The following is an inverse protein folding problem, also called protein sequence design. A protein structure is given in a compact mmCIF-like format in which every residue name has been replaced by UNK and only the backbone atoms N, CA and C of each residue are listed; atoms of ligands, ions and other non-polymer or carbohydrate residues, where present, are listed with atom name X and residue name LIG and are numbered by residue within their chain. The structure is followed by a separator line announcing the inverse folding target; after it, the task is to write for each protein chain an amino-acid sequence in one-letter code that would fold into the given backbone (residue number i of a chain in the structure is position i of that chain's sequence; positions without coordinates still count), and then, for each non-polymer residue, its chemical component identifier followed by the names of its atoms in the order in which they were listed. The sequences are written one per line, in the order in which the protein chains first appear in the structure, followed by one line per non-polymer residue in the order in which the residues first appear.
data_IF_593129723664
#
_entry.id   IF_593129723664
#
_cell.length_a   1.000
_cell.length_b   1.000
_cell.length_c   1.000
_cell.angle_alpha   90.00
_cell.angle_beta   90.00
_cell.angle_gamma   90.00
#
_symmetry.space_group_name_H-M   'P 1'
#
loop_
_entity.id
_entity.type
_entity.pdbx_description
1 polymer ?
#
# COMPACT_ATOMS: atom_id res chain seq x y z
N UNK A 1 13.74 0.03 1.15
CA UNK A 1 13.47 0.08 -0.16
C UNK A 1 11.89 -0.34 -0.30
N UNK A 2 11.16 0.65 -1.44
CA UNK A 2 9.99 -0.18 -1.15
C UNK A 2 9.21 -0.72 -1.91
N UNK A 3 8.58 -1.93 -1.82
CA UNK A 3 7.90 -2.47 -2.90
C UNK A 3 6.27 -2.68 -2.54
N UNK A 4 5.64 -2.50 -3.69
CA UNK A 4 4.85 -1.64 -3.66
C UNK A 4 3.42 -2.63 -4.08
N UNK A 5 3.52 -3.92 -4.04
CA UNK A 5 2.58 -5.18 -3.72
C UNK A 5 3.08 -5.65 -5.04
N UNK A 6 1.94 -6.54 -5.81
CA UNK A 6 1.86 -7.90 -6.08
C UNK A 6 3.37 -8.58 -6.03
N UNK A 7 3.67 -9.07 -4.91
CA UNK A 7 5.17 -10.09 -4.84
C UNK A 7 5.14 -10.89 -5.09
N UNK A 8 3.86 -11.35 -5.00
CA UNK A 8 3.98 -13.11 -5.82
C UNK A 8 2.93 -13.08 -7.13
N UNK A 9 2.77 -14.37 -7.60
CA UNK A 9 2.02 -14.16 -8.52
C UNK A 9 0.58 -14.84 -8.37
N UNK A 10 0.33 -16.03 -7.56
CA UNK A 10 -0.58 -16.74 -6.60
C UNK A 10 -1.01 -16.38 -5.64
N UNK A 11 -0.25 -15.83 -4.81
CA UNK A 11 -0.67 -16.16 -3.36
C UNK A 11 -0.19 -16.95 -2.85
N UNK A 12 0.69 -17.72 -2.98
CA UNK A 12 0.96 -19.38 -2.83
C UNK A 12 1.97 -19.32 -1.42
N UNK A 13 2.10 -19.93 -0.21
CA UNK A 13 2.90 -19.88 1.05
C UNK A 13 4.30 -20.13 0.01
N UNK A 14 4.46 -21.09 -0.70
CA UNK A 14 5.74 -21.51 -1.55
C UNK A 14 6.10 -20.22 -2.13
N UNK A 15 5.36 -19.60 -3.06
CA UNK A 15 5.80 -18.11 -3.47
C UNK A 15 6.33 -17.22 -2.47
N UNK A 16 5.86 -17.15 -1.45
CA UNK A 16 6.41 -16.12 -0.13
C UNK A 16 7.79 -16.81 0.42
N UNK A 17 7.95 -18.02 0.61
CA UNK A 17 9.10 -18.54 0.61
C UNK A 17 10.37 -18.06 -0.11
N UNK A 18 9.66 -17.82 -1.43
CA UNK A 18 10.95 -17.41 -2.10
C UNK A 18 11.15 -16.19 -1.95
N UNK A 19 9.96 -15.51 -2.12
CA UNK A 19 10.30 -14.16 -1.59
C UNK A 19 10.76 -13.54 -0.57
N UNK A 20 10.47 -14.36 0.54
CA UNK A 20 11.10 -13.96 1.92
C UNK A 20 12.94 -14.03 1.50
N UNK A 21 13.28 -15.20 0.87
CA UNK A 21 14.74 -15.38 0.84
C UNK A 21 15.39 -14.61 -0.47
N UNK A 22 14.82 -14.28 -1.21
CA UNK A 22 15.41 -12.90 -2.48
C UNK A 22 15.28 -11.57 -0.99
N UNK A 23 14.23 -10.79 -0.97
CA UNK A 23 13.93 -9.82 0.05
C UNK A 23 14.76 -9.77 0.75
N UNK A 24 14.81 -10.69 1.56
CA UNK A 24 15.64 -10.82 3.11
C UNK A 24 16.86 -10.89 3.01
N UNK A 25 17.75 -11.02 1.41
CA UNK A 25 19.01 -10.84 1.55
C UNK A 25 19.31 -9.40 1.09
N UNK A 26 18.71 -8.39 0.79
CA UNK A 26 18.89 -6.92 0.55
C UNK A 26 19.03 -6.07 1.98
N UNK A 27 20.56 -5.31 1.46
CA UNK A 27 20.62 -4.63 3.03
C UNK A 27 20.62 -3.74 3.42
N UNK A 28 18.88 -3.54 3.12
CA UNK A 28 18.07 -2.44 2.76
C UNK A 28 16.53 -2.36 4.35
N UNK A 29 16.95 -1.80 4.57
CA UNK A 29 14.79 -1.83 5.57
C UNK A 29 14.15 -1.71 4.12
N UNK A 30 13.36 -2.38 4.64
CA UNK A 30 11.95 -2.83 3.20
C UNK A 30 10.89 -2.17 3.86
N UNK A 31 9.99 -1.70 2.87
CA UNK A 31 8.83 -1.19 3.16
C UNK A 31 7.76 -1.64 2.08
N UNK A 32 7.12 -2.99 2.61
CA UNK A 32 6.36 -3.43 1.78
C UNK A 32 4.75 -3.39 2.12
N UNK A 33 3.68 -3.75 0.71
CA UNK A 33 2.61 -3.36 1.11
C UNK A 33 1.75 -4.85 -0.40
N UNK A 34 0.35 -4.76 0.26
CA UNK A 34 0.61 -6.13 -0.69
C UNK A 34 -0.04 -5.77 -2.55
N UNK A 35 -0.53 -6.24 -3.03
CA UNK A 35 -1.14 -6.30 -4.27
C UNK A 35 -2.16 -7.05 -4.85
N UNK A 36 -3.24 -7.02 -5.50
CA UNK A 36 -4.22 -8.44 -5.99
C UNK A 36 -3.84 -9.16 -5.77
N UNK A 37 -2.14 -9.49 -5.97
CA UNK A 37 -1.97 -11.20 -6.20
C UNK A 37 -1.86 -11.88 -5.20
N UNK A 38 -1.84 -11.02 -4.41
CA UNK A 38 -0.85 -11.51 -3.06
C UNK A 38 -2.02 -11.86 -1.89
N UNK A 39 -1.65 -13.10 -1.37
CA UNK A 39 -2.95 -13.74 -0.03
C UNK A 39 -2.43 -12.76 1.22
N UNK A 40 -3.61 -12.14 1.44
CA UNK A 40 -2.87 -11.41 2.62
C UNK A 40 -2.49 -12.18 4.16
N UNK A 41 -3.52 -12.93 4.24
CA UNK A 41 -2.75 -14.01 5.71
C UNK A 41 -1.23 -14.16 5.17
N UNK A 42 -1.09 -15.18 4.16
CA UNK A 42 0.58 -15.18 3.56
C UNK A 42 1.61 -14.48 3.38
N UNK A 43 1.30 -13.29 3.33
CA UNK A 43 1.73 -12.45 3.17
C UNK A 43 2.44 -11.90 4.37
N UNK A 44 1.02 -11.21 5.45
CA UNK A 44 1.73 -11.31 6.41
C UNK A 44 2.47 -12.10 7.11
N UNK A 45 2.33 -13.01 7.20
CA UNK A 45 2.82 -14.55 8.06
C UNK A 45 4.27 -14.56 7.51
N UNK A 46 4.53 -14.35 6.49
CA UNK A 46 5.97 -14.34 5.76
C UNK A 46 6.75 -13.52 5.44
N UNK A 47 6.11 -12.30 5.25
CA UNK A 47 6.96 -10.93 5.44
C UNK A 47 7.13 -10.05 6.23
N UNK A 48 6.23 -10.57 7.33
CA UNK A 48 6.01 -9.45 8.71
C UNK A 48 7.95 -9.53 8.81
N UNK A 49 8.64 -10.68 9.39
CA UNK A 49 9.89 -10.46 9.83
C UNK A 49 10.82 -9.52 9.13
N UNK A 50 9.90 -9.24 7.43
CA UNK A 50 11.15 -8.26 6.80
C UNK A 50 10.61 -6.99 7.07
N UNK A 51 9.35 -6.79 7.37
CA UNK A 51 8.54 -5.55 7.46
C UNK A 51 7.37 -5.11 9.16
N UNK A 52 8.38 -5.43 10.34
CA UNK A 52 7.58 -5.71 10.90
C UNK A 52 6.82 -4.62 11.43
N UNK A 53 6.49 -3.48 10.79
CA UNK A 53 5.85 -1.95 10.64
C UNK A 53 4.44 -2.65 10.41
N UNK A 54 4.32 -3.34 9.65
CA UNK A 54 3.01 -4.13 8.83
C UNK A 54 1.64 -4.66 10.17
N UNK A 55 1.96 -4.72 11.29
CA UNK A 55 1.81 -4.99 12.54
C UNK A 55 0.80 -6.33 12.43
N UNK A 56 -0.09 -7.09 13.34
CA UNK A 56 -0.16 -8.39 13.41
C UNK A 56 -1.72 -8.26 13.21
N UNK A 57 -2.41 -7.64 11.86
CA UNK A 57 -3.62 -8.02 11.51
C UNK A 57 -3.44 -7.98 10.17
N UNK A 58 -3.44 -8.76 9.31
CA UNK A 58 -3.83 -9.47 7.85
C UNK A 58 -5.08 -8.47 7.01
N UNK A 59 -5.80 -7.75 7.75
CA UNK A 59 -7.06 -7.18 7.18
C UNK A 59 -6.73 -5.48 7.42
N UNK A 60 -5.90 -5.13 7.88
CA UNK A 60 -5.46 -3.69 8.60
C UNK A 60 -3.94 -3.51 8.25
N UNK A 61 -3.32 -3.78 7.44
CA UNK A 61 -1.75 -4.25 7.33
C UNK A 61 -2.05 -2.59 6.30
N UNK A 62 -0.95 -1.16 7.52
CA UNK A 62 -1.17 -0.01 7.07
C UNK A 62 0.09 0.30 8.14
N UNK A 63 0.64 1.50 8.01
CA UNK A 63 1.70 2.12 8.88
C UNK A 63 2.54 3.62 8.48
N UNK A 64 2.93 4.02 9.33
CA UNK A 64 3.76 5.42 9.29
C UNK A 64 5.36 5.29 8.70
N UNK A 65 5.67 5.77 8.27
CA UNK A 65 7.65 6.21 8.57
C UNK A 65 7.73 7.62 8.43
N UNK A 66 8.37 7.90 9.33
CA UNK A 66 8.42 9.30 9.82
C UNK A 66 9.64 9.87 9.89
N UNK A 67 10.45 8.88 9.70
CA UNK A 67 12.40 9.51 10.02
C UNK A 67 12.62 10.21 8.76
N UNK A 68 11.72 10.89 7.49
CA UNK A 68 12.67 11.51 6.71
C UNK A 68 11.92 13.08 6.80
N UNK A 69 12.19 13.90 6.07
CA UNK A 69 11.39 15.28 5.87
C UNK A 69 9.62 15.03 5.26
N UNK A 70 9.52 13.68 4.65
CA UNK A 70 8.45 13.57 4.04
C UNK A 70 7.83 12.46 4.71
N UNK A 71 6.70 12.38 5.00
CA UNK A 71 6.09 11.49 5.79
C UNK A 71 5.41 10.20 4.87
N UNK A 72 6.06 8.97 4.74
CA UNK A 72 5.59 7.96 3.86
C UNK A 72 4.07 6.95 4.51
N UNK A 73 3.02 7.23 4.01
CA UNK A 73 2.17 6.04 4.56
C UNK A 73 1.95 4.90 3.52
N UNK A 74 1.82 4.03 4.02
CA UNK A 74 1.73 2.82 3.23
C UNK A 74 0.64 2.08 3.92
N UNK A 75 -0.37 2.08 2.92
CA UNK A 75 -1.79 1.36 2.98
C UNK A 75 -2.00 0.04 2.06
N UNK A 76 -2.75 -0.84 2.18
CA UNK A 76 -3.26 -1.99 1.57
C UNK A 76 -4.56 -1.64 0.68
N UNK A 77 -4.71 -1.39 -0.51
CA UNK A 77 -5.70 -1.30 -1.36
C UNK A 77 -6.03 -2.65 -2.01
N UNK A 78 -5.40 -3.95 -1.61
CA UNK A 78 -5.84 -5.45 -2.00
C UNK A 78 -7.37 -5.70 -1.79
N UNK A 79 -8.08 -6.03 -2.27
CA UNK A 79 -9.44 -6.72 -1.40
C UNK A 79 -9.69 -8.34 -2.59
N UNK A 80 -9.54 -9.23 -1.62
CA UNK A 80 -9.60 -10.40 -1.75
C UNK A 80 -10.90 -10.99 -3.32
N UNK A 81 -10.21 -11.78 -4.34
CA UNK A 81 -11.68 -12.06 -5.27
C UNK A 81 -11.35 -10.87 -6.27
N UNK A 82 -11.00 -9.83 -6.11
CA UNK A 82 -10.59 -9.12 -7.57
C UNK A 82 -9.57 -8.09 -8.01
N UNK A 83 -9.52 -7.93 -9.09
CA UNK A 83 -8.02 -6.96 -9.33
C UNK A 83 -8.16 -5.89 -9.22
N UNK A 84 -9.43 -5.40 -8.57
CA UNK A 84 -9.89 -3.72 -8.18
C UNK A 84 -9.29 -3.15 -6.87
N UNK A 85 -8.98 -2.18 -6.45
CA UNK A 85 -8.25 -1.68 -6.01
C UNK A 85 -9.76 -1.17 -4.42
N UNK A 86 -9.65 -1.85 -3.42
CA UNK A 86 -10.40 -1.00 -2.73
C UNK A 86 -9.93 -0.37 -1.15
N UNK A 87 -10.45 0.55 -1.04
CA UNK A 87 -9.88 1.38 0.35
C UNK A 87 -11.29 0.90 1.77
N UNK A 88 -10.93 0.74 2.68
CA UNK A 88 -12.16 0.58 3.40
C UNK A 88 -12.42 1.55 4.12
N UNK A 89 -13.23 1.66 5.30
CA UNK A 89 -14.05 2.97 6.19
C UNK A 89 -12.37 3.34 6.80
N UNK A 90 -12.12 2.00 7.49
CA UNK A 90 -11.56 2.23 8.11
C UNK A 90 -9.52 3.14 7.89
N UNK A 91 -9.48 2.22 6.49
CA UNK A 91 -8.51 2.59 6.36
C UNK A 91 -8.40 4.30 5.69
N UNK A 92 -9.65 4.66 5.25
CA UNK A 92 -9.72 6.04 4.69
C UNK A 92 -9.70 7.03 6.40
N UNK A 93 -10.45 6.64 7.32
CA UNK A 93 -10.46 7.68 8.24
C UNK A 93 -8.86 7.98 9.07
N UNK A 94 -8.30 6.62 9.34
CA UNK A 94 -6.71 6.40 9.32
C UNK A 94 -6.00 7.47 8.56
N UNK A 95 -6.08 7.16 7.58
CA UNK A 95 -5.08 8.56 6.03
C UNK A 95 -5.66 9.90 6.42
N UNK A 96 -7.19 10.17 6.92
CA UNK A 96 -7.49 11.53 6.97
C UNK A 96 -6.65 11.90 8.51
N UNK A 97 -6.62 10.84 9.94
CA UNK A 97 -6.06 11.33 10.63
C UNK A 97 -4.77 11.23 10.72
N UNK A 98 -3.84 10.64 10.11
CA UNK A 98 -2.55 10.80 9.50
C UNK A 98 -1.78 11.91 9.30
N UNK A 99 -3.13 12.26 8.04
CA UNK A 99 -2.54 13.27 7.22
C UNK A 99 -2.87 14.66 8.47
N UNK A 100 -3.94 15.01 8.72
CA UNK A 100 -4.40 16.14 10.30
C UNK A 100 -3.38 16.10 11.02
N UNK A 101 -2.63 15.24 11.71
CA UNK A 101 -1.55 14.50 12.65
C UNK A 101 -0.49 15.34 12.05
N UNK A 102 -0.20 15.32 10.88
CA UNK A 102 1.30 15.71 10.31
C UNK A 102 1.14 17.12 9.63
N UNK A 103 0.32 17.85 10.22
CA UNK A 103 0.33 19.42 10.12
C UNK A 103 0.88 19.93 8.65
N UNK A 104 1.73 20.49 8.91
CA UNK A 104 2.66 21.13 7.56
C UNK A 104 3.66 20.02 6.99
N UNK A 105 4.17 18.83 7.75
CA UNK A 105 4.96 17.94 7.14
C UNK A 105 4.26 17.41 5.70
N UNK A 106 4.82 17.71 4.31
CA UNK A 106 4.45 16.94 3.53
C UNK A 106 4.33 15.20 3.39
N UNK A 107 3.81 14.73 3.23
CA UNK A 107 3.04 13.40 3.37
C UNK A 107 2.92 12.76 1.73
N UNK A 108 3.38 11.42 1.93
CA UNK A 108 3.42 10.50 0.20
C UNK A 108 2.66 9.03 0.29
N UNK A 109 1.86 8.98 0.23
CA UNK A 109 0.42 7.92 0.01
C UNK A 109 1.78 6.54 -0.72
N UNK A 110 2.21 5.69 -0.30
CA UNK A 110 2.44 4.19 -1.21
C UNK A 110 1.06 3.51 -1.01
N UNK A 111 0.69 3.08 -1.62
CA UNK A 111 -0.76 1.87 -2.79
C UNK A 111 -0.26 1.21 -3.58
N UNK A 112 -0.97 0.09 -3.50
CA UNK A 112 -0.55 -0.67 -5.41
C UNK A 112 -1.74 -0.91 -6.54
N UNK A 113 -2.84 -0.02 -6.22
CA UNK A 113 -3.91 0.54 -6.84
C UNK A 113 -3.63 1.60 -7.18
N UNK A 114 -3.72 2.20 -8.17
CA UNK A 114 -3.80 3.76 -8.71
C UNK A 114 -4.90 4.48 -7.94
N UNK A 115 -4.94 5.45 -7.74
CA UNK A 115 -5.63 7.01 -7.22
C UNK A 115 -6.39 7.01 -8.43
N UNK A 116 -7.84 6.79 -8.60
CA UNK A 116 -8.53 7.37 -9.59
C UNK A 116 -8.80 8.49 -9.73
N UNK A 117 -7.97 9.45 -10.23
CA UNK A 117 -8.13 10.74 -11.04
C UNK A 117 -8.92 10.79 -11.68
N UNK A 118 -9.89 11.65 -12.32
CA UNK A 118 -10.91 11.48 -13.24
C UNK A 118 -10.30 11.85 -14.40
N UNK A 119 -10.07 10.80 -15.51
CA UNK A 119 -9.94 10.40 -16.87
C UNK A 119 -9.17 9.23 -16.79
N UNK A 120 -7.96 8.59 -16.00
CA UNK A 120 -7.28 7.47 -16.05
C UNK A 120 -8.19 6.50 -16.43
N UNK A 121 -8.96 5.96 -15.71
CA UNK A 121 -9.73 5.00 -15.48
C UNK A 121 -10.81 4.33 -16.88
N UNK A 122 -10.10 4.86 -17.90
CA UNK A 122 -10.89 4.52 -19.23
C UNK A 122 -11.48 2.48 -19.27
N UNK A 123 -10.62 1.78 -18.56
CA UNK A 123 -11.27 0.21 -18.26
C UNK A 123 -11.82 0.15 -17.45
N UNK A 124 -11.90 0.72 -16.05
CA UNK A 124 -12.68 0.38 -14.98
C UNK A 124 -12.03 -0.82 -14.40
N UNK A 125 -11.10 -1.31 -15.10
CA UNK A 125 -10.19 -2.83 -13.64
C UNK A 125 -9.76 -2.89 -12.96
N UNK A 126 -8.97 -1.76 -12.62
CA UNK A 126 -8.04 -1.82 -11.87
C UNK A 126 -8.25 -0.76 -10.76
N UNK A 127 -8.57 0.55 -10.58
CA UNK A 127 -8.70 1.78 -10.15
C UNK A 127 -9.30 1.52 -8.93
N UNK A 128 -9.04 2.57 -7.78
CA UNK A 128 -9.50 2.63 -6.60
C UNK A 128 -11.14 3.27 -7.03
N UNK A 129 -12.07 3.00 -6.43
CA UNK A 129 -13.22 3.47 -6.26
C UNK A 129 -13.60 4.92 -5.99
N UNK A 130 -13.04 5.30 -4.89
CA UNK A 130 -13.47 6.46 -4.48
C UNK A 130 -12.28 7.03 -3.22
N UNK A 131 -11.10 8.07 -3.79
CA UNK A 131 -9.99 8.43 -3.42
C UNK A 131 -9.75 9.69 -4.23
N UNK A 132 -9.02 10.63 -3.37
CA UNK A 132 -9.40 11.47 -2.29
C UNK A 132 -10.92 12.22 -1.81
N UNK A 133 -11.69 12.09 -1.12
CA UNK A 133 -12.44 12.50 -0.39
C UNK A 133 -12.92 14.35 -1.44
N UNK A 134 -13.95 14.90 -1.66
CA UNK A 134 -14.14 15.83 -2.59
C UNK A 134 -14.06 16.98 -1.59
N UNK A 135 -13.30 16.94 -0.04
CA UNK A 135 -13.58 18.62 0.75
C UNK A 135 -12.09 17.90 1.81
N UNK A 136 -11.59 18.53 1.80
CA UNK A 136 -10.43 19.20 3.32
C UNK A 136 -9.68 18.31 4.21
N UNK A 137 -8.70 17.57 3.14
CA UNK A 137 -7.21 16.91 3.43
C UNK A 137 -6.74 17.64 3.47
N UNK A 138 -6.01 18.47 4.63
CA UNK A 138 -5.16 19.34 5.00
C UNK A 138 -3.98 18.99 4.90
N UNK A 139 -2.86 19.43 4.05
CA UNK A 139 -1.63 19.29 3.87
C UNK A 139 -1.37 18.84 2.56
N UNK A 140 -0.12 18.87 1.82
CA UNK A 140 0.50 18.62 0.33
C UNK A 140 0.52 17.92 0.70
N UNK A 141 0.04 16.74 -0.12
CA UNK A 141 0.41 15.01 -0.20
C UNK A 141 0.52 14.72 -1.47
N UNK A 142 1.50 13.46 -1.85
CA UNK A 142 1.37 12.83 -3.20
C UNK A 142 0.97 11.61 -2.87
N UNK A 143 0.80 10.80 -3.94
CA UNK A 143 0.41 9.41 -4.05
C UNK A 143 1.36 8.97 -5.08
N UNK A 144 2.41 7.42 -4.69
CA UNK A 144 3.07 6.73 -5.04
C UNK A 144 2.20 5.27 -5.98
N UNK A 145 1.65 4.76 -6.59
CA UNK A 145 1.43 3.65 -7.18
C UNK A 145 1.98 2.95 -8.12
N UNK A 146 2.08 1.61 -7.70
CA UNK A 146 2.61 0.53 -8.60
C UNK A 146 2.04 0.39 -10.19
N UNK A 147 0.69 0.95 -10.51
CA UNK A 147 0.18 0.40 -11.89
C UNK A 147 0.98 1.74 -12.96
N UNK A 148 1.27 2.56 -12.40
CA UNK A 148 1.54 3.61 -12.93
C UNK A 148 2.87 4.20 -13.62
N UNK A 149 3.51 2.56 -13.30
CA UNK A 149 5.30 2.87 -14.41
C UNK A 149 4.75 2.10 -15.25
N UNK A 150 4.11 2.45 -16.54
CA UNK A 150 4.35 2.28 -17.68
C UNK A 150 5.54 3.61 -18.26
N UNK A 151 6.14 2.93 -18.87
CA UNK A 151 7.15 4.07 -20.23
C UNK A 151 6.58 4.50 -21.28
#
# INVERSE_FOLDING_TARGET
MVVSGDIVNCGRPEEYQVARQILGSLNYPLYLIPGNHDDKAHFLEHLHPLCPQLGNDPQNMRYVVDDFATRLLFIDSSHAGTSKGWLTDETIGWLEAQLFEGGDKPATIFMHHPAAAAGQCADGSYCLRKWPPSAGVGGAFSVADAHLLRP
#
